data_IF_951685278182
#
_entry.id   IF_951685278182
#
_cell.length_a   1.000
_cell.length_b   1.000
_cell.length_c   1.000
_cell.angle_alpha   90.00
_cell.angle_beta   90.00
_cell.angle_gamma   90.00
#
_symmetry.space_group_name_H-M   'P 1'
#
loop_
_entity.id
_entity.type
_entity.pdbx_description
1 polymer ?
#
# COMPACT_ATOMS: atom_id res chain seq x y z
N UNK A 1 26.90 -7.50 -5.86
CA UNK A 1 25.60 -7.26 -6.09
C UNK A 1 25.21 -7.83 -5.04
N UNK A 2 23.97 -7.26 -5.14
CA UNK A 2 23.05 -7.26 -3.22
C UNK A 2 22.81 -8.77 -3.11
N UNK A 3 23.44 -9.31 -1.81
CA UNK A 3 23.45 -10.22 -1.46
C UNK A 3 21.61 -10.48 -0.72
N UNK A 4 20.71 -9.60 -0.48
CA UNK A 4 19.29 -10.03 -0.83
C UNK A 4 18.75 -10.11 -1.72
N UNK A 5 19.14 -9.93 -3.04
CA UNK A 5 18.37 -9.89 -4.20
C UNK A 5 18.85 -11.29 -4.66
N UNK A 6 20.24 -12.07 -4.41
CA UNK A 6 20.26 -13.20 -4.50
C UNK A 6 19.79 -14.00 -4.05
N UNK A 7 19.49 -14.02 -2.65
CA UNK A 7 18.91 -15.23 -1.87
C UNK A 7 17.33 -14.83 -2.16
N UNK A 8 16.61 -13.64 -2.37
CA UNK A 8 15.46 -14.20 -2.79
C UNK A 8 15.43 -14.57 -4.36
N UNK A 9 16.00 -14.50 -5.46
CA UNK A 9 16.16 -14.98 -6.74
C UNK A 9 16.22 -16.36 -6.40
N UNK A 10 17.05 -16.89 -5.70
CA UNK A 10 17.41 -18.49 -5.57
C UNK A 10 15.77 -19.27 -4.63
N UNK A 11 15.27 -18.46 -3.86
CA UNK A 11 14.23 -18.94 -3.46
C UNK A 11 13.06 -19.18 -3.93
N UNK A 12 13.01 -17.78 -5.30
CA UNK A 12 12.01 -17.80 -6.02
C UNK A 12 12.29 -18.71 -7.35
N UNK A 13 13.11 -19.28 -7.58
CA UNK A 13 13.49 -20.11 -8.67
C UNK A 13 13.65 -21.39 -7.77
N UNK A 14 13.67 -21.88 -6.68
CA UNK A 14 13.59 -23.17 -5.82
C UNK A 14 12.14 -23.32 -5.24
N UNK A 15 11.26 -22.00 -5.27
CA UNK A 15 10.09 -22.51 -4.83
C UNK A 15 8.45 -21.87 -6.26
N UNK A 16 8.71 -22.05 -7.35
CA UNK A 16 8.10 -21.38 -8.26
C UNK A 16 6.26 -21.08 -8.10
N UNK A 17 6.02 -21.93 -7.61
CA UNK A 17 4.41 -21.94 -7.18
C UNK A 17 4.08 -21.62 -5.66
N UNK A 18 5.11 -21.52 -4.39
CA UNK A 18 4.60 -20.73 -3.72
C UNK A 18 4.77 -19.94 -2.58
N UNK A 19 6.19 -18.86 -3.73
CA UNK A 19 6.65 -17.80 -3.24
C UNK A 19 5.86 -16.56 -3.88
N UNK A 20 4.96 -16.69 -4.75
CA UNK A 20 3.83 -16.09 -5.27
C UNK A 20 2.48 -15.66 -4.07
N UNK A 21 2.37 -16.80 -3.57
CA UNK A 21 1.49 -17.02 -2.63
C UNK A 21 1.62 -15.43 -1.25
N UNK A 22 3.06 -16.42 -0.98
CA UNK A 22 3.52 -15.45 0.17
C UNK A 22 3.69 -14.25 -0.07
N UNK A 23 4.41 -13.87 -1.01
CA UNK A 23 4.81 -12.83 -1.55
C UNK A 23 3.42 -11.73 -1.58
N UNK A 24 2.35 -12.13 -2.40
CA UNK A 24 1.20 -11.27 -2.61
C UNK A 24 0.09 -11.15 -1.10
N UNK A 25 0.60 -11.73 -0.52
CA UNK A 25 -0.46 -12.03 1.11
C UNK A 25 0.75 -10.78 1.72
N UNK A 26 2.07 -10.61 1.60
CA UNK A 26 2.55 -9.29 1.94
C UNK A 26 2.65 -8.44 1.50
N UNK A 27 2.30 -8.02 0.61
CA UNK A 27 2.03 -6.43 -0.74
C UNK A 27 0.76 -6.52 -0.23
N UNK A 28 -0.47 -6.91 -0.06
CA UNK A 28 -1.87 -6.97 0.08
C UNK A 28 -1.87 -6.46 1.51
N UNK A 29 -0.76 -7.37 2.29
CA UNK A 29 -1.19 -6.30 3.61
C UNK A 29 -0.58 -5.33 3.86
N UNK A 30 0.26 -4.74 3.03
CA UNK A 30 0.73 -3.34 3.14
C UNK A 30 -0.80 -2.35 2.29
N UNK A 31 -1.08 -2.92 1.68
CA UNK A 31 -2.02 -2.32 0.52
C UNK A 31 -3.18 -1.93 2.44
N UNK A 32 -3.74 -2.56 2.52
CA UNK A 32 -4.94 -3.15 3.57
C UNK A 32 -4.39 -1.93 4.66
N UNK A 33 -3.30 -1.93 5.22
CA UNK A 33 -2.48 -0.88 6.17
C UNK A 33 -2.30 0.70 5.66
N UNK A 34 -2.07 0.53 4.59
CA UNK A 34 -2.35 2.08 4.30
C UNK A 34 -4.15 2.44 4.00
N UNK A 35 -4.45 1.88 3.75
CA UNK A 35 -6.17 1.84 3.76
C UNK A 35 -7.08 2.11 5.06
N UNK A 36 -6.19 1.32 6.30
CA UNK A 36 -6.68 1.63 7.37
C UNK A 36 -6.02 2.79 8.30
N UNK A 37 -4.79 3.16 7.63
CA UNK A 37 -3.94 4.41 7.82
C UNK A 37 -4.45 5.33 7.10
N UNK A 38 -5.04 5.76 6.09
CA UNK A 38 -6.11 6.86 5.45
C UNK A 38 -6.95 6.77 5.78
N UNK A 39 -8.40 5.66 6.37
CA UNK A 39 -9.49 5.64 6.82
C UNK A 39 -9.46 6.59 8.19
N UNK A 40 -7.69 6.02 9.08
CA UNK A 40 -7.97 6.88 10.29
C UNK A 40 -8.00 8.26 10.37
N UNK A 41 -6.61 8.60 9.57
CA UNK A 41 -6.46 9.77 9.06
C UNK A 41 -7.85 10.72 8.78
N UNK A 42 -8.41 10.32 8.17
CA UNK A 42 -9.75 11.06 7.52
C UNK A 42 -10.95 11.56 9.15
N UNK A 43 -10.38 10.28 9.96
CA UNK A 43 -11.20 10.29 11.43
C UNK A 43 -10.92 11.96 11.81
N UNK A 44 -9.62 12.55 12.24
CA UNK A 44 -8.97 13.11 13.05
C UNK A 44 -9.43 14.17 12.54
N UNK A 45 -9.34 15.39 13.59
CA UNK A 45 -9.38 16.75 13.05
C UNK A 45 -8.16 17.02 12.22
N UNK A 46 -8.68 17.77 11.31
CA UNK A 46 -8.14 18.60 9.82
C UNK A 46 -7.64 17.26 9.17
N UNK A 47 -7.97 15.88 9.46
CA UNK A 47 -7.50 14.85 8.34
C UNK A 47 -7.71 14.56 7.17
N UNK A 48 -9.11 15.40 6.50
CA UNK A 48 -9.10 15.74 5.12
C UNK A 48 -7.86 16.60 4.46
N UNK A 49 -7.77 17.93 4.94
CA UNK A 49 -6.40 18.83 4.66
C UNK A 49 -5.61 18.27 4.81
N UNK A 50 -4.96 17.46 5.94
CA UNK A 50 -3.41 16.18 5.74
C UNK A 50 -3.76 15.46 4.76
N UNK A 51 -4.89 14.82 4.02
CA UNK A 51 -4.79 13.89 2.97
C UNK A 51 -4.79 14.71 1.51
N UNK A 52 -5.30 15.61 1.66
CA UNK A 52 -5.46 16.29 0.20
C UNK A 52 -3.76 17.21 0.05
N UNK A 53 -3.01 17.48 1.04
CA UNK A 53 -1.69 17.79 0.93
C UNK A 53 -0.91 16.40 0.51
N UNK A 54 -1.19 15.72 1.63
CA UNK A 54 -0.28 14.46 1.05
C UNK A 54 -0.41 13.53 -0.56
N UNK A 55 -1.37 13.38 -0.70
CA UNK A 55 -1.41 13.30 -2.01
C UNK A 55 -1.66 14.49 -3.12
N UNK A 56 -1.33 15.57 -2.91
CA UNK A 56 -1.28 16.82 -3.82
C UNK A 56 -2.39 16.94 -4.65
N UNK A 57 -3.79 16.60 -4.11
CA UNK A 57 -4.52 16.35 -4.64
C UNK A 57 -5.82 18.14 -5.07
N UNK A 58 -5.30 17.80 -6.16
CA UNK A 58 -5.64 19.45 -7.23
C UNK A 58 -6.97 20.19 -6.74
N UNK A 59 -7.84 18.81 -7.13
CA UNK A 59 -9.75 19.03 -7.00
C UNK A 59 -10.01 18.30 -5.86
N UNK A 60 -10.88 19.18 -5.01
CA UNK A 60 -11.06 18.87 -3.96
C UNK A 60 -12.24 17.54 -3.63
N UNK A 61 -13.09 17.70 -5.27
CA UNK A 61 -14.30 16.42 -5.79
C UNK A 61 -13.55 15.05 -5.91
N UNK A 62 -12.50 14.93 -6.31
CA UNK A 62 -12.10 13.63 -6.81
C UNK A 62 -11.93 12.59 -5.62
N UNK A 63 -11.63 13.93 -4.10
CA UNK A 63 -11.51 13.00 -2.75
C UNK A 63 -12.40 12.28 -2.57
N UNK A 64 -13.64 12.63 -2.67
CA UNK A 64 -14.98 11.53 -2.57
C UNK A 64 -15.23 10.18 -3.04
N UNK A 65 -14.62 10.20 -4.14
CA UNK A 65 -14.63 9.26 -5.13
C UNK A 65 -13.63 8.19 -4.90
N UNK A 66 -12.33 8.48 -3.90
CA UNK A 66 -11.47 7.70 -3.24
C UNK A 66 -12.00 7.21 -1.89
N UNK A 67 -12.75 8.14 -1.60
CA UNK A 67 -13.38 7.57 0.27
C UNK A 67 -14.57 6.47 -0.31
N UNK A 68 -15.20 6.43 -1.32
CA UNK A 68 -16.37 5.59 -1.86
C UNK A 68 -16.31 4.34 -1.98
N UNK A 69 -15.03 4.10 -2.01
CA UNK A 69 -14.87 2.45 -3.04
C UNK A 69 -13.60 1.67 -1.66
#
# INVERSE_FOLDING_TARGET
>A
MNEQVIRWANYVKDNPTKWKKTHTKFINAQFDKHKQFNIRLLKTKNGKEKFIKLYNIKNKNSVKRLLEE
#
